data_IF_273234883170
#
_entry.id   IF_273234883170
#
_cell.length_a   1.000
_cell.length_b   1.000
_cell.length_c   1.000
_cell.angle_alpha   90.00
_cell.angle_beta   90.00
_cell.angle_gamma   90.00
#
_symmetry.space_group_name_H-M   'P 1'
#
loop_
_entity.id
_entity.type
_entity.pdbx_description
1 polymer ?
#
# COMPACT_ATOMS: atom_id res chain seq x y z
N UNK A 1 8.92 -21.39 -91.52
CA UNK A 1 8.21 -20.56 -90.64
C UNK A 1 8.72 -20.95 -89.44
N UNK A 2 9.36 -20.09 -88.20
CA UNK A 2 9.70 -20.71 -86.82
C UNK A 2 8.86 -19.50 -85.81
N UNK A 3 8.08 -20.84 -85.03
CA UNK A 3 7.19 -19.65 -84.48
C UNK A 3 8.10 -19.84 -83.11
N UNK A 4 8.14 -18.55 -82.36
CA UNK A 4 8.89 -18.19 -81.44
C UNK A 4 7.68 -18.04 -80.29
N UNK A 5 7.56 -19.10 -79.63
CA UNK A 5 7.37 -18.90 -77.78
C UNK A 5 7.79 -18.20 -76.70
N UNK A 6 7.09 -16.97 -76.42
CA UNK A 6 7.23 -15.95 -75.55
C UNK A 6 7.26 -16.68 -74.22
N UNK A 7 7.94 -17.00 -73.36
CA UNK A 7 7.87 -17.43 -72.11
C UNK A 7 7.60 -16.25 -71.17
N UNK A 8 6.57 -15.94 -70.30
CA UNK A 8 6.15 -14.92 -69.39
C UNK A 8 6.50 -15.82 -68.30
N UNK A 9 7.63 -15.47 -67.59
CA UNK A 9 8.02 -15.82 -66.03
C UNK A 9 7.58 -14.49 -65.02
N UNK A 10 6.41 -15.04 -64.38
CA UNK A 10 5.61 -14.69 -63.44
C UNK A 10 6.37 -14.87 -61.90
N UNK A 11 7.09 -13.39 -61.40
CA UNK A 11 7.81 -13.42 -60.34
C UNK A 11 6.72 -13.11 -59.25
N UNK A 12 6.66 -14.18 -58.58
CA UNK A 12 5.91 -14.02 -57.22
C UNK A 12 6.53 -13.10 -56.04
N UNK A 13 6.24 -11.35 -55.99
CA UNK A 13 6.95 -11.11 -54.81
C UNK A 13 6.35 -11.45 -53.67
N UNK A 14 6.95 -12.12 -52.63
CA UNK A 14 6.84 -12.05 -51.15
C UNK A 14 6.64 -10.86 -50.57
N UNK A 15 6.02 -10.26 -50.05
CA UNK A 15 6.19 -8.74 -49.27
C UNK A 15 6.01 -9.11 -47.81
N UNK A 16 7.16 -9.46 -47.00
CA UNK A 16 7.06 -10.10 -45.50
C UNK A 16 7.03 -8.59 -44.81
N UNK A 17 5.66 -8.40 -44.41
CA UNK A 17 4.99 -7.51 -43.58
C UNK A 17 5.76 -7.97 -41.89
N UNK A 18 6.80 -6.89 -41.99
CA UNK A 18 7.63 -7.14 -40.61
C UNK A 18 6.84 -6.33 -39.72
N UNK A 19 5.67 -6.83 -39.17
CA UNK A 19 5.02 -6.58 -37.69
C UNK A 19 5.85 -5.90 -36.86
N UNK A 20 6.20 -4.77 -36.68
CA UNK A 20 6.24 -3.64 -35.23
C UNK A 20 5.69 -4.24 -34.13
N UNK A 21 6.21 -5.55 -33.39
CA UNK A 21 5.61 -5.67 -32.26
C UNK A 21 5.63 -4.15 -31.22
N UNK A 22 4.50 -3.35 -31.31
CA UNK A 22 4.27 -2.74 -30.56
C UNK A 22 4.56 -3.10 -28.92
N UNK A 23 5.93 -2.54 -28.26
CA UNK A 23 5.68 -3.03 -26.87
C UNK A 23 4.70 -2.33 -25.74
N UNK A 24 3.49 -3.14 -25.98
CA UNK A 24 2.34 -2.22 -24.92
C UNK A 24 3.08 -2.42 -23.59
N UNK A 25 3.13 -1.07 -23.36
CA UNK A 25 3.48 -0.57 -21.79
C UNK A 25 1.97 -1.13 -20.72
N UNK A 26 2.93 -1.50 -19.75
CA UNK A 26 1.75 -1.88 -18.89
C UNK A 26 0.22 -1.02 -18.49
N UNK A 27 -0.66 -1.45 -18.92
CA UNK A 27 -1.43 -0.53 -18.83
C UNK A 27 -2.32 -0.05 -16.99
N UNK A 28 -2.58 0.87 -17.01
CA UNK A 28 -2.98 1.22 -15.68
C UNK A 28 -4.31 0.20 -14.98
N UNK A 29 -3.58 -0.42 -14.16
CA UNK A 29 -4.64 -1.61 -12.93
C UNK A 29 -5.43 -0.95 -12.00
N UNK A 30 -6.61 -1.91 -11.98
CA UNK A 30 -7.62 -1.31 -10.54
C UNK A 30 -7.46 -2.41 -9.29
N UNK A 31 -6.96 -1.70 -8.60
CA UNK A 31 -6.14 -2.33 -7.49
C UNK A 31 -6.53 -1.83 -5.87
N UNK A 32 -7.48 -3.32 -5.44
CA UNK A 32 -7.82 -3.37 -4.16
C UNK A 32 -6.81 -3.49 -3.03
N UNK A 33 -6.66 -1.86 -2.26
CA UNK A 33 -6.03 -2.54 -0.98
C UNK A 33 -7.24 -3.12 0.27
N UNK A 34 -6.88 -4.12 0.72
CA UNK A 34 -7.44 -4.24 1.74
C UNK A 34 -6.67 -4.45 2.86
N UNK A 35 -7.04 -3.67 4.07
CA UNK A 35 -5.96 -4.24 5.23
C UNK A 35 -7.31 -4.51 6.78
N UNK A 36 -6.28 -5.67 7.30
CA UNK A 36 -6.90 -6.24 8.65
C UNK A 36 -5.77 -5.94 9.76
N UNK A 37 -6.81 -5.43 10.51
CA UNK A 37 -6.27 -5.61 12.11
C UNK A 37 -6.29 -6.81 12.92
N UNK A 38 -5.34 -7.51 13.04
CA UNK A 38 -4.90 -8.91 13.38
C UNK A 38 -5.18 -9.08 14.71
N UNK A 39 -4.62 -7.54 15.63
CA UNK A 39 -4.26 -7.36 16.96
C UNK A 39 -5.30 -8.44 17.88
N UNK A 40 -4.89 -9.08 19.04
CA UNK A 40 -6.37 -9.62 19.84
C UNK A 40 -7.16 -8.51 20.19
N UNK A 41 -8.34 -8.56 21.05
CA UNK A 41 -9.10 -7.79 21.25
C UNK A 41 -8.53 -7.27 22.31
N UNK A 42 -9.39 -5.75 22.55
CA UNK A 42 -9.03 -4.95 23.36
C UNK A 42 -7.49 -4.38 23.25
N UNK A 43 -6.66 -5.17 22.07
CA UNK A 43 -5.36 -4.51 21.79
C UNK A 43 -5.77 -3.45 21.17
N UNK A 44 -4.50 -2.78 20.28
CA UNK A 44 -3.84 -2.05 19.27
C UNK A 44 -5.30 -1.50 18.47
N UNK A 45 -5.62 -0.37 18.39
CA UNK A 45 -6.40 -0.16 16.88
C UNK A 45 -5.56 0.64 15.99
N UNK A 46 -5.50 0.93 14.78
CA UNK A 46 -5.26 1.78 13.49
C UNK A 46 -5.60 3.23 13.09
N UNK A 47 -4.94 3.78 13.19
CA UNK A 47 -5.41 5.11 12.21
C UNK A 47 -5.73 4.62 10.73
N UNK A 48 -6.19 5.43 9.64
CA UNK A 48 -6.25 5.50 8.86
C UNK A 48 -4.92 4.84 7.86
N UNK A 49 -4.83 3.63 7.20
CA UNK A 49 -3.59 3.35 6.67
C UNK A 49 -3.53 4.74 5.14
N UNK A 50 -2.28 5.47 5.34
CA UNK A 50 -1.97 6.04 4.33
C UNK A 50 -1.15 5.60 3.53
N UNK A 51 -1.24 5.55 2.23
CA UNK A 51 0.08 4.70 0.90
C UNK A 51 0.00 5.26 0.02
N UNK A 52 1.16 5.00 -0.84
CA UNK A 52 1.38 5.53 -2.15
C UNK A 52 2.02 4.35 -2.93
N UNK A 53 2.12 3.97 -4.26
CA UNK A 53 2.38 3.69 -5.20
C UNK A 53 3.19 4.56 -6.23
N UNK A 54 4.78 3.85 -6.18
CA UNK A 54 5.50 5.12 -6.57
C UNK A 54 6.70 4.11 -7.05
N UNK A 55 7.99 4.74 -7.24
CA UNK A 55 9.18 4.80 -8.33
C UNK A 55 9.93 4.19 -7.49
N UNK A 56 9.71 4.37 -6.06
CA UNK A 56 11.17 3.67 -4.84
C UNK A 56 11.87 5.18 -4.80
N UNK A 57 11.32 6.56 -4.90
CA UNK A 57 12.62 7.16 -4.40
C UNK A 57 12.07 8.13 -3.48
N UNK A 58 10.77 8.40 -3.33
CA UNK A 58 10.42 9.05 -1.37
C UNK A 58 11.11 7.75 -0.38
N UNK A 59 11.79 8.44 0.66
CA UNK A 59 11.69 7.95 1.83
C UNK A 59 11.04 8.97 2.87
N UNK A 60 10.33 8.40 3.67
CA UNK A 60 9.41 8.79 4.58
C UNK A 60 10.15 8.91 5.98
N UNK A 61 11.14 8.07 6.30
CA UNK A 61 11.85 7.84 7.61
C UNK A 61 13.22 7.14 7.52
N UNK A 62 14.00 7.39 8.22
CA UNK A 62 15.25 6.56 8.31
C UNK A 62 15.76 5.88 10.37
N UNK A 63 15.15 4.64 10.36
CA UNK A 63 15.26 4.21 11.57
C UNK A 63 17.03 4.79 12.03
N UNK A 64 16.72 5.17 13.37
CA UNK A 64 18.10 5.64 14.18
C UNK A 64 17.95 7.60 13.62
N UNK A 65 17.40 8.09 13.34
CA UNK A 65 17.22 9.19 12.67
C UNK A 65 16.20 10.19 13.45
N UNK A 66 16.41 11.08 13.53
CA UNK A 66 14.94 12.04 14.41
C UNK A 66 14.15 12.20 12.85
N UNK A 67 12.75 11.77 13.33
CA UNK A 67 11.77 12.00 12.62
C UNK A 67 11.36 13.14 11.88
N UNK A 68 11.08 13.30 10.23
CA UNK A 68 10.97 14.39 9.61
C UNK A 68 9.55 14.69 10.19
N UNK A 69 8.64 16.20 9.93
CA UNK A 69 7.49 16.67 9.81
C UNK A 69 6.09 15.61 8.74
N UNK A 70 6.41 15.17 8.16
CA UNK A 70 5.79 14.10 7.32
C UNK A 70 5.70 12.86 7.91
N UNK A 71 6.59 11.96 8.54
CA UNK A 71 6.30 11.34 9.67
C UNK A 71 5.68 11.58 10.46
N UNK A 72 5.92 12.32 11.40
CA UNK A 72 5.31 12.69 12.78
C UNK A 72 3.62 13.11 12.06
N UNK A 73 3.30 13.73 11.17
CA UNK A 73 1.95 13.68 10.98
C UNK A 73 1.42 12.68 10.96
N UNK A 74 2.05 11.29 10.63
CA UNK A 74 1.29 10.37 10.57
C UNK A 74 1.49 9.72 12.11
N UNK A 75 2.58 9.29 12.78
CA UNK A 75 2.61 8.65 13.94
C UNK A 75 1.75 9.28 15.10
N UNK A 76 1.85 10.19 15.11
CA UNK A 76 1.14 11.26 16.29
C UNK A 76 -0.08 11.47 15.54
N UNK A 77 -0.80 12.49 14.71
CA UNK A 77 -1.97 12.78 14.09
C UNK A 77 -2.68 11.92 13.34
N UNK A 78 -2.28 10.26 13.10
CA UNK A 78 -3.04 9.92 12.38
C UNK A 78 -3.39 10.32 10.47
N UNK A 79 -2.54 11.14 10.31
CA UNK A 79 -3.05 12.46 9.32
C UNK A 79 -1.96 12.35 8.03
N UNK A 80 -2.39 12.13 7.09
CA UNK A 80 -1.65 12.43 6.08
C UNK A 80 -1.07 13.87 5.13
N UNK A 81 -1.45 14.86 6.34
CA UNK A 81 -1.44 16.14 6.21
C UNK A 81 -0.37 16.68 5.41
N UNK A 82 0.72 15.85 6.01
CA UNK A 82 2.45 16.19 5.36
C UNK A 82 3.18 15.24 4.91
N UNK A 83 2.40 14.12 5.03
CA UNK A 83 3.35 13.09 4.57
C UNK A 83 2.89 13.24 2.67
N UNK A 84 1.31 13.54 2.51
CA UNK A 84 0.66 13.56 1.09
C UNK A 84 1.85 14.44 0.24
N UNK A 85 1.99 15.55 0.96
CA UNK A 85 2.23 16.99 -0.07
C UNK A 85 3.73 16.98 -0.69
N UNK A 86 4.72 16.06 0.65
CA UNK A 86 5.78 15.92 0.73
C UNK A 86 6.20 14.63 -0.15
N UNK A 87 5.26 13.78 0.12
CA UNK A 87 5.34 12.81 -1.29
C UNK A 87 5.48 12.72 -2.89
N UNK A 88 4.28 13.82 -3.07
CA UNK A 88 4.22 13.97 -4.81
C UNK A 88 5.15 15.63 -4.90
N UNK A 89 5.56 16.18 -3.79
CA UNK A 89 7.00 17.04 -3.85
C UNK A 89 8.42 16.30 -4.48
N UNK A 90 8.24 15.08 -4.16
CA UNK A 90 9.72 14.19 -4.07
C UNK A 90 9.29 13.42 -5.42
N UNK A 91 7.65 12.72 -5.77
CA UNK A 91 7.31 11.60 -6.67
C UNK A 91 6.26 12.09 -7.54
N UNK A 92 6.17 12.94 -8.47
CA UNK A 92 5.04 13.84 -8.96
C UNK A 92 3.81 12.83 -9.79
N UNK A 93 4.72 11.60 -10.12
CA UNK A 93 3.66 10.36 -10.80
C UNK A 93 3.56 9.64 -9.96
N UNK A 94 3.72 9.66 -8.41
CA UNK A 94 2.68 8.62 -7.23
C UNK A 94 1.43 8.64 -7.34
N UNK A 95 1.02 7.14 -7.32
CA UNK A 95 -0.88 7.43 -6.75
C UNK A 95 -0.76 7.27 -5.14
N UNK A 96 -1.58 8.64 -4.59
CA UNK A 96 -1.39 8.43 -3.14
C UNK A 96 -2.89 7.73 -2.95
N UNK A 97 -3.30 7.42 -1.75
CA UNK A 97 -4.40 7.23 -1.25
C UNK A 97 -4.15 7.09 0.34
N UNK A 98 -5.65 6.17 0.83
CA UNK A 98 -5.99 6.18 2.20
C UNK A 98 -6.71 4.68 2.05
N UNK A 99 -6.36 3.73 2.91
CA UNK A 99 -7.63 2.76 3.19
C UNK A 99 -8.32 3.40 4.83
N UNK A 100 -9.62 3.57 5.19
CA UNK A 100 -10.20 4.21 5.72
C UNK A 100 -11.27 3.14 6.54
N UNK A 101 -10.99 3.03 7.68
CA UNK A 101 -12.88 2.80 8.64
C UNK A 101 -13.84 3.03 8.27
N UNK A 102 -14.69 2.23 7.38
CA UNK A 102 -16.25 2.51 7.13
C UNK A 102 -16.84 3.67 8.00
N UNK A 103 -17.07 3.21 9.30
CA UNK A 103 -17.63 4.00 10.67
C UNK A 103 -17.21 4.99 10.98
N UNK A 104 -15.91 5.21 10.49
CA UNK A 104 -14.52 6.11 10.78
C UNK A 104 -13.90 5.81 12.06
N UNK A 105 -13.01 6.36 12.54
CA UNK A 105 -12.00 6.54 13.71
C UNK A 105 -10.68 5.18 13.52
N UNK A 106 -10.29 4.90 14.25
CA UNK A 106 -9.24 4.14 14.03
C UNK A 106 -9.83 2.46 13.63
N UNK A 107 -9.13 1.13 12.95
CA UNK A 107 -9.81 0.11 12.76
C UNK A 107 -8.82 -0.92 13.90
N UNK A 108 -10.02 -1.18 14.85
CA UNK A 108 -10.29 -1.69 15.60
C UNK A 108 -10.20 -3.67 15.40
N UNK A 109 -9.65 -3.83 16.79
CA UNK A 109 -9.11 -5.25 17.26
C UNK A 109 -10.10 -6.19 15.63
N UNK A 110 -9.69 -7.17 15.14
CA UNK A 110 -10.48 -8.04 14.47
C UNK A 110 -11.55 -7.14 12.82
N UNK A 111 -11.58 -5.84 12.79
CA UNK A 111 -11.93 -5.27 11.68
C UNK A 111 -11.19 -5.24 10.49
N UNK A 112 -12.07 -4.84 9.68
CA UNK A 112 -11.06 -4.85 7.90
C UNK A 112 -11.65 -3.62 7.35
N UNK A 113 -11.03 -3.34 6.46
CA UNK A 113 -11.30 -1.96 5.86
C UNK A 113 -10.95 -2.33 3.97
N UNK A 114 -10.99 -1.74 3.24
CA UNK A 114 -10.84 -1.56 1.86
C UNK A 114 -10.79 -0.07 0.62
N UNK A 115 -10.01 -0.28 0.18
CA UNK A 115 -10.15 1.00 -0.84
C UNK A 115 -9.33 0.34 -2.41
N UNK A 116 -10.25 0.91 -2.94
CA UNK A 116 -9.74 0.63 -4.45
C UNK A 116 -8.92 2.05 -5.84
N UNK A 117 -7.87 1.88 -6.19
CA UNK A 117 -7.21 2.63 -6.70
C UNK A 117 -6.48 2.09 -8.14
N UNK A 118 -6.73 3.22 -8.81
CA UNK A 118 -6.22 2.95 -10.24
C UNK A 118 -4.64 3.11 -10.34
N UNK A 119 -3.30 2.43 -10.85
CA UNK A 119 -2.00 2.52 -10.39
C UNK A 119 -1.36 2.15 -11.72
N UNK A 120 -0.45 2.60 -12.33
CA UNK A 120 0.11 2.01 -13.59
C UNK A 120 1.64 1.52 -12.99
N UNK A 121 1.48 0.18 -13.40
CA UNK A 121 2.20 -0.95 -12.90
C UNK A 121 4.03 0.04 -13.51
N UNK A 122 3.68 0.41 -14.59
CA UNK A 122 5.09 0.75 -15.47
C UNK A 122 6.19 1.85 -14.95
N UNK A 123 5.26 2.59 -14.11
CA UNK A 123 6.22 3.79 -12.96
C UNK A 123 5.52 3.44 -11.79
N UNK A 124 4.85 3.00 -11.21
CA UNK A 124 4.59 3.18 -9.97
C UNK A 124 4.88 1.35 -9.36
N UNK A 125 5.93 0.90 -9.13
CA UNK A 125 6.58 -0.49 -8.93
C UNK A 125 6.17 -0.63 -7.62
N UNK A 126 6.72 0.31 -6.45
CA UNK A 126 7.22 0.08 -5.46
C UNK A 126 5.93 0.44 -4.19
N UNK A 127 5.36 -0.17 -3.49
CA UNK A 127 4.54 0.53 -1.90
C UNK A 127 5.25 0.81 -0.78
N UNK A 128 4.79 2.17 -0.39
CA UNK A 128 4.81 2.40 0.53
C UNK A 128 3.82 2.93 1.40
N UNK A 129 3.81 2.89 3.16
CA UNK A 129 2.84 2.88 3.76
C UNK A 129 2.68 3.66 5.07
N UNK A 130 2.03 3.90 5.81
CA UNK A 130 2.20 4.31 7.16
C UNK A 130 0.81 4.40 8.36
N UNK A 131 0.47 4.10 9.33
CA UNK A 131 -0.40 3.83 10.09
C UNK A 131 -0.32 4.15 11.23
N UNK A 132 -0.82 5.29 12.22
CA UNK A 132 -0.13 5.36 13.68
C UNK A 132 -1.61 4.12 14.51
N UNK A 133 -0.63 3.39 15.43
CA UNK A 133 -1.26 2.78 16.35
C UNK A 133 -2.27 3.63 17.99
N UNK A 134 -3.00 2.82 17.49
CA UNK A 134 -3.28 3.83 19.39
C UNK A 134 -3.64 2.76 20.12
N UNK A 135 -3.96 2.83 21.25
CA UNK A 135 -3.50 4.25 22.17
C UNK A 135 -2.06 4.34 21.75
N UNK A 136 -1.56 5.53 21.82
CA UNK A 136 0.26 6.02 21.76
C UNK A 136 0.53 7.58 21.50
N UNK A 137 1.39 7.97 21.70
CA UNK A 137 1.53 9.43 21.61
C UNK A 137 2.47 8.92 20.06
N UNK A 138 3.27 8.45 19.99
CA UNK A 138 3.38 8.31 18.78
C UNK A 138 4.24 7.31 17.56
N UNK A 139 3.47 6.31 18.01
CA UNK A 139 3.78 4.47 17.70
C UNK A 139 2.90 4.76 15.98
N UNK A 140 3.96 4.20 15.44
CA UNK A 140 3.11 3.64 13.83
C UNK A 140 3.93 2.58 13.23
N UNK A 141 3.05 2.26 12.22
CA UNK A 141 3.71 1.03 11.02
C UNK A 141 3.98 1.37 9.98
N UNK A 142 4.87 1.20 9.07
CA UNK A 142 5.66 1.84 8.14
C UNK A 142 6.71 1.09 7.63
N UNK A 143 6.89 1.24 6.39
CA UNK A 143 8.25 0.16 6.28
C UNK A 143 9.17 1.75 5.50
N UNK A 144 10.36 1.92 6.61
CA UNK A 144 11.60 2.44 6.33
C UNK A 144 12.29 2.38 4.74
N UNK A 145 12.52 1.25 4.16
CA UNK A 145 13.30 1.59 2.94
C UNK A 145 11.93 2.17 1.59
N UNK A 146 12.23 2.85 0.89
CA UNK A 146 10.99 2.71 -0.25
C UNK A 146 11.03 1.86 -1.39
N UNK A 147 11.95 1.23 -1.43
CA UNK A 147 11.77 0.11 -2.19
C UNK A 147 11.58 -1.30 -1.65
N UNK A 148 11.40 -1.53 -0.80
CA UNK A 148 10.87 -2.36 0.67
C UNK A 148 10.07 -4.06 -0.25
N UNK A 149 8.94 -2.65 -0.91
CA UNK A 149 7.50 -3.93 -1.25
C UNK A 149 7.48 -3.60 -2.64
N UNK A 150 8.20 -4.58 -3.56
CA UNK A 150 7.79 -4.09 -5.00
C UNK A 150 6.86 -4.98 -5.05
N UNK A 151 5.76 -4.02 -5.22
CA UNK A 151 4.16 -4.33 -5.55
C UNK A 151 4.43 -5.05 -6.77
N UNK A 152 4.68 -4.81 -8.28
CA UNK A 152 4.91 -5.44 -9.19
C UNK A 152 6.00 -5.53 -9.96
N UNK A 153 6.27 -6.13 -11.02
CA UNK A 153 7.13 -6.70 -11.38
C UNK A 153 7.76 -5.96 -12.50
N UNK A 154 8.62 -6.31 -13.70
CA UNK A 154 9.03 -5.55 -14.32
C UNK A 154 8.22 -5.53 -15.97
N UNK A 155 7.26 -6.73 -15.66
CA UNK A 155 6.13 -6.56 -16.88
C UNK A 155 4.54 -6.31 -16.33
N UNK A 156 4.85 -5.45 -15.19
CA UNK A 156 3.69 -4.98 -15.08
C UNK A 156 3.18 -5.91 -14.14
N UNK A 157 2.88 -6.94 -13.76
CA UNK A 157 2.24 -8.06 -12.72
C UNK A 157 2.03 -8.16 -11.46
N UNK A 158 1.28 -7.85 -10.43
CA UNK A 158 1.38 -8.09 -9.37
C UNK A 158 2.04 -9.19 -8.88
N UNK A 159 3.14 -8.44 -8.02
CA UNK A 159 4.59 -9.65 -7.23
C UNK A 159 3.87 -10.06 -5.92
N UNK A 160 3.83 -8.61 -5.75
CA UNK A 160 3.15 -9.04 -3.95
C UNK A 160 1.95 -8.98 -3.53
N UNK A 161 1.16 -9.66 -2.72
CA UNK A 161 -0.25 -10.19 -2.77
C UNK A 161 -0.69 -9.64 -1.22
N UNK A 162 0.25 -9.75 -0.53
CA UNK A 162 -0.04 -9.81 0.69
C UNK A 162 1.43 -8.74 1.32
N UNK A 163 1.40 -7.76 2.58
CA UNK A 163 2.48 -7.75 3.61
C UNK A 163 1.69 -7.63 5.11
N UNK A 164 2.50 -8.88 5.97
CA UNK A 164 2.65 -8.61 7.31
C UNK A 164 3.15 -7.94 8.30
N UNK A 165 2.34 -7.03 9.27
CA UNK A 165 3.06 -6.79 10.53
C UNK A 165 2.94 -7.19 11.45
N UNK A 166 4.22 -7.44 12.32
CA UNK A 166 4.27 -8.32 13.46
C UNK A 166 4.62 -7.63 14.46
N UNK A 167 4.08 -7.62 15.87
CA UNK A 167 4.75 -6.38 16.84
C UNK A 167 5.94 -5.98 17.17
N UNK A 168 7.14 -6.76 16.98
CA UNK A 168 8.54 -6.29 16.45
C UNK A 168 8.66 -5.23 15.44
N UNK A 169 7.76 -4.49 14.77
CA UNK A 169 7.76 -4.30 13.53
C UNK A 169 6.94 -2.66 14.12
N UNK A 170 6.78 -2.55 14.83
CA UNK A 170 5.50 -1.32 15.58
C UNK A 170 7.37 0.12 15.98
N UNK A 171 7.07 1.04 15.03
CA UNK A 171 8.07 1.81 15.22
C UNK A 171 7.16 3.02 16.56
N UNK A 172 8.06 3.33 17.04
CA UNK A 172 8.66 4.41 18.36
C UNK A 172 9.14 5.62 17.49
N UNK A 173 8.75 6.36 17.11
CA UNK A 173 8.70 7.74 16.67
C UNK A 173 9.99 8.73 16.94
N UNK A 174 9.57 8.49 18.15
CA UNK A 174 10.86 9.07 18.88
C UNK A 174 10.78 10.85 19.04
N UNK A 175 9.37 11.15 18.68
CA UNK A 175 9.12 12.53 18.59
C UNK A 175 8.40 12.93 19.96
N UNK A 176 7.30 12.49 20.11
CA UNK A 176 7.07 12.99 21.80
C UNK A 176 6.69 11.33 22.66
N UNK A 177 7.45 11.98 24.38
CA UNK A 177 7.63 11.42 24.84
C UNK A 177 5.91 10.79 25.48
N UNK A 178 6.26 9.42 25.79
CA UNK A 178 4.99 8.54 26.05
C UNK A 178 3.98 9.29 27.40
N UNK A 179 3.00 9.51 27.40
CA UNK A 179 2.44 10.33 28.57
C UNK A 179 0.68 10.08 28.00
N UNK A 180 0.29 9.01 29.03
CA UNK A 180 -0.96 8.96 28.56
C UNK A 180 -2.31 9.85 28.99
N UNK A 181 -1.82 11.25 29.14
CA UNK A 181 -2.45 12.65 29.36
C UNK A 181 -2.46 13.19 27.83
N UNK A 182 -1.37 12.63 26.60
CA UNK A 182 -1.47 13.52 25.72
C UNK A 182 -1.82 12.25 24.82
N UNK A 183 -2.12 11.18 24.82
CA UNK A 183 -2.03 10.25 23.93
C UNK A 183 -3.48 10.43 23.23
N UNK A 184 -3.04 9.44 21.63
CA UNK A 184 -4.51 9.65 21.11
C UNK A 184 -4.58 8.34 21.39
N UNK A 185 -6.87 8.54 21.33
CA UNK A 185 -7.31 7.33 21.51
C UNK A 185 -8.06 7.15 22.63
N UNK A 186 -7.01 7.76 23.84
CA UNK A 186 -7.63 7.28 25.22
C UNK A 186 -8.67 8.52 25.42
N UNK A 187 -9.72 7.73 26.32
CA UNK A 187 -11.10 9.13 27.40
C UNK A 187 -9.79 9.68 28.24
N UNK A 188 -10.49 11.26 28.26
CA UNK A 188 -9.84 12.36 28.97
C UNK A 188 -8.51 13.08 28.40
N UNK A 189 -7.73 12.14 27.41
CA UNK A 189 -6.65 12.47 26.99
C UNK A 189 -6.55 13.55 26.49
N UNK A 190 -5.70 14.64 26.04
CA UNK A 190 -5.61 15.73 25.23
C UNK A 190 -4.52 15.62 23.88
N UNK A 191 -4.50 14.64 22.96
CA UNK A 191 -3.64 14.62 21.87
C UNK A 191 -2.70 16.45 21.35
N UNK A 192 -3.58 17.13 21.45
CA UNK A 192 -3.46 18.23 21.17
C UNK A 192 -1.80 18.94 22.00
N UNK A 193 -1.55 18.16 23.15
CA UNK A 193 -0.97 18.95 24.09
C UNK A 193 0.19 17.81 23.78
N UNK A 194 0.82 17.96 23.43
CA UNK A 194 2.19 17.14 22.91
C UNK A 194 3.71 17.68 23.73
N UNK A 195 4.57 16.57 24.36
CA UNK A 195 5.38 16.46 25.07
C UNK A 195 6.46 16.06 24.05
N UNK A 196 7.29 17.15 23.48
CA UNK A 196 8.57 16.44 22.44
C UNK A 196 9.23 15.94 22.96
N UNK A 197 10.12 14.36 22.57
CA UNK A 197 10.78 13.84 22.98
C UNK A 197 12.20 14.16 22.41
N UNK A 198 12.16 14.64 21.36
CA UNK A 198 13.33 14.78 20.32
C UNK A 198 14.45 13.58 20.62
N UNK A 199 13.91 12.26 20.82
CA UNK A 199 14.35 10.44 20.63
C UNK A 199 14.64 10.95 18.97
N UNK A 200 15.09 9.63 18.48
CA UNK A 200 15.00 8.55 16.94
C UNK A 200 14.00 7.58 16.48
N UNK A 201 14.17 7.45 15.37
CA UNK A 201 12.99 6.38 15.67
C UNK A 201 13.28 4.97 15.14
N UNK A 202 13.05 4.16 16.23
CA UNK A 202 13.47 3.38 16.55
C UNK A 202 12.39 1.95 16.40
N UNK A 203 12.37 0.92 16.92
CA UNK A 203 11.40 -0.46 16.90
C UNK A 203 11.38 -0.41 18.70
N UNK A 204 10.30 -0.18 19.00
CA UNK A 204 9.72 -0.40 20.10
C UNK A 204 8.36 -0.43 20.35
N UNK A 205 7.56 -1.64 20.35
CA UNK A 205 6.35 -1.73 21.05
C UNK A 205 6.12 -1.97 22.60
N UNK A 206 7.60 -1.95 23.27
CA UNK A 206 7.00 -2.46 24.29
C UNK A 206 6.55 -1.35 25.07
N UNK A 207 6.74 0.08 25.06
CA UNK A 207 6.29 1.26 25.52
C UNK A 207 4.55 1.78 25.32
N UNK A 208 4.22 0.71 24.07
CA UNK A 208 2.55 0.54 24.79
C UNK A 208 2.31 -0.13 26.39
N UNK A 209 3.24 -0.77 26.40
CA UNK A 209 2.48 -1.03 27.81
C UNK A 209 2.57 -0.13 29.14
N UNK A 210 2.83 1.19 28.59
CA UNK A 210 2.09 2.38 29.52
C UNK A 210 0.88 2.63 29.24
N UNK A 211 0.07 2.12 28.31
CA UNK A 211 -1.77 2.05 28.28
C UNK A 211 -2.31 1.57 28.46
N UNK A 212 -1.87 0.34 29.69
CA UNK A 212 -2.43 -1.27 29.72
C UNK A 212 -3.31 -0.93 31.05
N UNK A 213 -4.53 -1.09 30.66
CA UNK A 213 -5.65 -0.97 32.03
C UNK A 213 -6.60 0.52 31.66
N UNK A 214 -6.28 1.66 30.53
CA UNK A 214 -6.69 2.75 30.27
C UNK A 214 -8.08 2.47 29.19
N UNK A 215 -8.95 2.91 29.72
CA UNK A 215 -9.81 3.06 28.67
C UNK A 215 -10.07 3.87 27.51
N UNK A 216 -10.58 3.42 26.34
CA UNK A 216 -9.95 3.78 25.12
C UNK A 216 -11.53 4.33 24.57
N UNK A 217 -10.96 5.33 23.60
CA UNK A 217 -12.58 6.05 23.40
C UNK A 217 -13.44 5.03 22.33
N UNK A 218 -13.03 3.64 22.43
CA UNK A 218 -13.70 3.47 21.69
C UNK A 218 -14.87 2.09 22.87
N UNK A 219 -14.69 2.50 23.86
CA UNK A 219 -15.18 1.89 24.68
C UNK A 219 -14.70 0.78 25.26
N UNK A 220 -13.48 0.69 25.16
CA UNK A 220 -12.64 -1.28 26.07
C UNK A 220 -11.27 -0.64 26.79
N UNK A 221 -11.43 -1.43 27.45
CA UNK A 221 -9.99 -0.98 28.10
C UNK A 221 -8.76 -1.59 27.87
N UNK A 222 -7.99 -1.14 27.50
CA UNK A 222 -6.52 -1.12 26.56
C UNK A 222 -5.91 -2.27 27.55
N UNK A 223 -4.84 -3.35 26.41
CA UNK A 223 -4.53 -4.09 26.99
C UNK A 223 -3.04 -4.52 25.65
N UNK A 224 -2.45 -4.73 25.88
CA UNK A 224 -1.54 -4.96 24.46
C UNK A 224 -1.13 -6.30 24.60
N UNK A 225 -1.73 -7.30 24.42
CA UNK A 225 -2.02 -8.73 24.55
C UNK A 225 -1.42 -9.41 23.12
N UNK A 226 -0.23 -9.15 22.92
CA UNK A 226 0.72 -9.90 21.26
C UNK A 226 2.01 -9.22 21.91
N UNK A 227 2.73 -10.60 21.43
CA UNK A 227 4.50 -10.55 21.73
C UNK A 227 5.57 -9.51 20.22
N UNK A 228 6.22 -9.95 20.30
CA UNK A 228 7.37 -9.62 18.85
C UNK A 228 6.86 -10.40 17.63
N UNK A 229 6.51 -11.60 17.85
CA UNK A 229 6.36 -12.20 16.18
C UNK A 229 4.89 -12.50 16.13
N UNK A 230 3.80 -11.94 17.15
CA UNK A 230 2.38 -12.01 16.88
C UNK A 230 2.19 -11.28 15.65
N UNK A 231 1.21 -11.35 14.82
CA UNK A 231 0.74 -10.90 13.28
C UNK A 231 -0.67 -9.80 13.98
N UNK A 232 -0.24 -8.90 13.77
CA UNK A 232 -1.14 -7.69 14.32
C UNK A 232 -1.58 -6.64 13.40
N UNK A 233 -1.38 -6.59 12.01
CA UNK A 233 -2.00 -6.26 10.79
C UNK A 233 -1.46 -6.79 9.59
N UNK A 234 -2.08 -6.77 8.70
CA UNK A 234 -2.05 -7.39 7.29
C UNK A 234 -2.55 -6.27 6.45
N UNK A 235 -1.79 -6.58 5.19
CA UNK A 235 -2.29 -4.98 4.12
C UNK A 235 -2.54 -6.44 2.89
N UNK A 236 -3.44 -6.43 2.07
CA UNK A 236 -3.26 -7.32 0.57
C UNK A 236 -3.70 -6.48 -0.17
N UNK A 237 -3.10 -6.94 -1.64
CA UNK A 237 -3.29 -6.82 -2.52
C UNK A 237 -4.44 -7.93 -3.47
N UNK A 238 -5.30 -7.13 -4.51
CA UNK A 238 -5.72 -7.38 -5.39
C UNK A 238 -6.09 -7.05 -6.97
N UNK A 239 -5.94 -7.42 -7.76
CA UNK A 239 -6.21 -6.81 -9.09
C UNK A 239 -7.71 -6.93 -9.19
N UNK A 240 -8.27 -5.76 -9.56
CA UNK A 240 -9.62 -5.78 -9.50
C UNK A 240 -10.32 -5.97 -11.23
N UNK A 241 -10.40 -7.49 -12.06
CA UNK A 241 -10.62 -7.12 -13.44
C UNK A 241 -11.49 -6.60 -14.15
N UNK A 242 -11.15 -5.71 -15.21
CA UNK A 242 -11.98 -4.30 -15.22
C UNK A 242 -13.22 -4.86 -16.79
N UNK A 243 -14.27 -4.59 -16.26
CA UNK A 243 -15.53 -5.36 -17.59
C UNK A 243 -14.98 -5.26 -18.43
N UNK A 244 -14.06 -4.62 -19.41
CA UNK A 244 -13.77 -4.72 -20.36
C UNK A 244 -12.78 -5.89 -20.98
N UNK A 245 -11.89 -6.13 -20.27
CA UNK A 245 -11.08 -7.79 -19.78
C UNK A 245 -11.45 -8.64 -20.22
N UNK A 246 -13.14 -8.70 -19.51
CA UNK A 246 -13.72 -10.08 -19.66
C UNK A 246 -14.20 -10.09 -21.17
N UNK A 247 -14.52 -9.28 -21.46
CA UNK A 247 -14.84 -9.36 -22.60
C UNK A 247 -14.18 -9.74 -24.01
N UNK A 248 -13.31 -9.98 -24.15
CA UNK A 248 -11.93 -10.16 -24.89
C UNK A 248 -11.59 -11.60 -24.86
N UNK A 249 -11.45 -12.22 -23.43
CA UNK A 249 -12.02 -13.55 -23.41
C UNK A 249 -13.14 -14.43 -23.86
N UNK A 250 -14.17 -13.34 -23.51
CA UNK A 250 -15.91 -14.06 -24.02
C UNK A 250 -15.77 -14.44 -25.64
N UNK A 251 -15.45 -13.28 -26.41
CA UNK A 251 -15.14 -13.37 -27.99
C UNK A 251 -13.34 -14.47 -28.31
N UNK A 252 -12.38 -14.90 -27.78
CA UNK A 252 -11.95 -15.28 -28.02
C UNK A 252 -12.15 -17.14 -28.06
N UNK A 253 -13.08 -16.64 -27.21
CA UNK A 253 -13.73 -18.66 -27.17
C UNK A 253 -14.38 -19.13 -28.23
N UNK A 254 -15.77 -18.03 -28.88
CA UNK A 254 -16.83 -18.00 -29.37
C UNK A 254 -15.64 -18.55 -30.98
N UNK A 255 -14.60 -17.37 -31.47
CA UNK A 255 -13.98 -17.88 -32.18
C UNK A 255 -13.41 -19.19 -32.86
N UNK A 256 -12.85 -19.81 -31.70
CA UNK A 256 -12.16 -21.36 -31.78
C UNK A 256 -13.67 -22.34 -31.94
N UNK A 257 -14.92 -22.26 -31.61
CA UNK A 257 -15.82 -22.92 -31.37
C UNK A 257 -16.30 -23.19 -32.84
N UNK A 258 -16.29 -21.97 -33.49
CA UNK A 258 -16.56 -21.92 -35.25
C UNK A 258 -15.90 -22.57 -36.10
N UNK A 259 -14.37 -22.77 -35.42
CA UNK A 259 -13.39 -23.34 -36.98
C UNK A 259 -13.60 -25.21 -36.75
N UNK A 260 -14.42 -25.57 -35.98
CA UNK A 260 -14.13 -27.16 -36.00
C UNK A 260 -15.40 -27.43 -36.45
N UNK A 261 -16.37 -26.97 -36.98
CA UNK A 261 -17.46 -27.41 -37.61
C UNK A 261 -17.62 -27.09 -39.39
N UNK A 262 -16.25 -27.08 -39.95
CA UNK A 262 -15.91 -27.37 -41.84
C UNK A 262 -15.27 -28.40 -41.97
#
# INVERSE_FOLDING_TARGET
MKNSRIGITLVAGIVSVAGVAAVAGAQPVQLRVTVQNLAPSNSVSFAALRLGFHNGTYDSFNNGQAAGMSAISIAEGGTGNLWFPAFSAAEPNATLGSVVRAAGGALRPGETASSDHTVDPSINRFFTFGSMVVPSNDHWIANDNPMQYMLFNAAGELNLTSISQFGRQIWDNGSETEDPANAAFLVGSVNANRTPQNGVVSFNFDRLDAFNGLTTTAGYVFQRQFGANDEIYRISFEVIPTPGAMSLLGMSGVVVLRRRRR
#
